data_IF_016307534950
#
_entry.id   IF_016307534950
#
_cell.length_a   1.000
_cell.length_b   1.000
_cell.length_c   1.000
_cell.angle_alpha   90.00
_cell.angle_beta   90.00
_cell.angle_gamma   90.00
#
_symmetry.space_group_name_H-M   'P 1'
#
loop_
_entity.id
_entity.type
_entity.pdbx_description
1 polymer ?
#
# COMPACT_ATOMS: atom_id res chain seq x y z
N UNK A 1 -14.89 -22.01 3.98
CA UNK A 1 -14.61 -20.97 4.09
C UNK A 1 -15.40 -19.72 3.35
N UNK A 2 -15.90 -19.15 4.52
CA UNK A 2 -16.73 -17.53 4.33
C UNK A 2 -16.27 -16.17 4.04
N UNK A 3 -16.69 -15.48 3.23
CA UNK A 3 -15.89 -13.95 3.17
C UNK A 3 -15.50 -13.71 4.26
N UNK A 4 -15.77 -13.82 5.33
CA UNK A 4 -15.25 -13.21 6.65
C UNK A 4 -14.21 -14.04 6.93
N UNK A 5 -13.68 -15.16 6.71
CA UNK A 5 -12.47 -15.72 6.87
C UNK A 5 -10.96 -15.39 6.20
N UNK A 6 -11.51 -14.06 5.34
CA UNK A 6 -10.66 -13.31 4.45
C UNK A 6 -9.40 -12.55 5.33
N UNK A 7 -10.50 -11.52 6.10
CA UNK A 7 -9.54 -10.83 7.54
C UNK A 7 -8.94 -11.23 8.15
N UNK A 8 -7.92 -10.56 7.91
CA UNK A 8 -6.35 -10.73 9.29
C UNK A 8 -6.98 -10.61 10.45
N UNK A 9 -6.02 -11.01 11.37
CA UNK A 9 -6.14 -11.48 12.28
C UNK A 9 -6.30 -10.43 13.18
N UNK A 10 -6.70 -10.28 14.88
CA UNK A 10 -6.47 -9.28 15.50
C UNK A 10 -5.08 -9.29 16.32
N UNK A 11 -3.71 -10.19 15.93
CA UNK A 11 -2.38 -10.04 16.01
C UNK A 11 -1.83 -8.82 16.09
N UNK A 12 -0.93 -8.40 17.01
CA UNK A 12 -0.22 -6.75 16.48
C UNK A 12 1.37 -7.62 16.24
N UNK A 13 2.03 -6.90 15.39
CA UNK A 13 3.39 -7.23 14.79
C UNK A 13 4.31 -6.58 16.46
N UNK A 14 5.05 -7.82 16.61
CA UNK A 14 6.12 -7.30 17.91
C UNK A 14 7.40 -6.70 16.84
N UNK A 15 8.83 -6.30 17.92
CA UNK A 15 9.62 -5.83 17.00
C UNK A 15 10.30 -6.43 16.34
N UNK A 16 10.92 -7.69 17.31
CA UNK A 16 11.33 -9.01 16.42
C UNK A 16 10.91 -9.87 15.43
N UNK A 17 10.10 -9.82 15.01
CA UNK A 17 8.44 -10.41 13.84
C UNK A 17 9.17 -9.30 12.76
N UNK A 18 9.30 -8.30 13.27
CA UNK A 18 9.68 -6.80 12.51
C UNK A 18 11.20 -7.22 12.25
N UNK A 19 12.11 -7.37 12.73
CA UNK A 19 13.86 -7.63 12.35
C UNK A 19 13.65 -8.66 11.67
N UNK A 20 12.54 -9.85 12.19
CA UNK A 20 12.95 -11.02 11.19
C UNK A 20 12.56 -10.90 9.64
N UNK A 21 11.13 -10.34 9.28
CA UNK A 21 10.70 -9.58 8.34
C UNK A 21 11.98 -9.27 7.25
N UNK A 22 12.10 -7.73 7.99
CA UNK A 22 13.66 -7.29 6.85
C UNK A 22 14.83 -8.12 6.95
N UNK A 23 14.98 -9.11 8.03
CA UNK A 23 16.21 -9.80 7.35
C UNK A 23 16.02 -10.35 6.08
N UNK A 24 14.60 -11.72 6.51
CA UNK A 24 14.40 -12.34 5.20
C UNK A 24 14.26 -11.72 4.03
N UNK A 25 14.30 -10.40 4.17
CA UNK A 25 13.84 -10.04 2.74
C UNK A 25 14.70 -9.49 2.27
N UNK A 26 16.10 -9.27 2.89
CA UNK A 26 17.10 -9.32 2.31
C UNK A 26 17.94 -9.73 1.66
N UNK A 27 17.55 -10.93 1.84
CA UNK A 27 17.96 -12.53 1.07
C UNK A 27 17.67 -12.39 -0.45
N UNK A 28 16.26 -11.56 -0.42
CA UNK A 28 16.01 -11.92 -1.97
C UNK A 28 16.48 -10.71 -2.52
N UNK A 29 17.06 -11.10 -4.12
CA UNK A 29 17.64 -9.86 -4.71
C UNK A 29 16.21 -9.07 -5.34
N UNK A 30 15.40 -9.28 -5.31
CA UNK A 30 14.10 -9.05 -6.51
C UNK A 30 13.21 -7.67 -5.39
N UNK A 31 13.75 -8.07 -3.79
CA UNK A 31 13.51 -6.84 -2.66
C UNK A 31 14.52 -6.17 -2.79
N UNK A 32 14.08 -4.61 -3.26
CA UNK A 32 15.37 -3.45 -3.14
C UNK A 32 15.10 -2.82 -1.63
N UNK A 33 16.01 -2.80 -1.42
CA UNK A 33 16.27 -1.41 -0.15
C UNK A 33 16.24 -0.27 -0.84
N UNK A 34 14.68 0.64 -0.97
CA UNK A 34 14.60 1.63 -1.55
C UNK A 34 15.16 2.66 -1.09
N UNK A 35 15.90 3.65 -2.07
CA UNK A 35 16.55 5.01 -1.66
C UNK A 35 15.41 5.96 -1.29
N UNK A 36 16.17 6.95 -0.46
CA UNK A 36 15.73 7.71 0.58
C UNK A 36 16.40 9.06 0.17
N UNK A 37 15.51 10.58 -0.30
CA UNK A 37 15.99 11.39 -0.77
C UNK A 37 15.91 12.21 0.35
N UNK A 38 17.04 12.68 1.11
CA UNK A 38 16.92 13.34 2.35
C UNK A 38 16.82 15.21 2.04
N UNK A 39 16.34 15.97 2.62
CA UNK A 39 15.97 17.33 2.38
C UNK A 39 15.85 17.83 0.60
N UNK A 40 14.81 16.71 0.13
CA UNK A 40 14.60 16.95 -1.70
C UNK A 40 13.81 18.38 -1.58
N UNK A 41 14.01 19.16 -2.59
CA UNK A 41 13.32 20.01 -2.69
C UNK A 41 12.20 19.50 -3.61
N UNK A 42 10.29 19.45 -3.29
CA UNK A 42 9.27 19.31 -3.57
C UNK A 42 8.29 20.80 -3.40
N UNK A 43 7.65 21.00 -4.60
CA UNK A 43 7.00 22.12 -3.89
C UNK A 43 6.84 23.23 -3.19
N UNK A 44 8.38 23.84 -3.36
CA UNK A 44 8.69 24.70 -2.40
C UNK A 44 9.53 24.76 -0.79
N UNK A 45 9.22 23.36 -0.81
CA UNK A 45 9.59 22.48 0.74
C UNK A 45 10.89 21.64 0.45
N UNK A 46 11.47 21.60 1.46
CA UNK A 46 12.05 20.37 1.54
C UNK A 46 12.07 19.21 2.24
N UNK A 47 11.83 18.22 1.79
CA UNK A 47 11.04 16.71 2.58
C UNK A 47 11.65 15.74 2.31
N UNK A 48 12.31 14.86 3.03
CA UNK A 48 12.80 13.49 2.53
C UNK A 48 11.69 12.57 2.48
N UNK A 49 12.29 12.03 1.40
CA UNK A 49 11.40 10.91 0.41
C UNK A 49 11.84 9.71 0.48
N UNK A 50 11.32 8.54 0.67
CA UNK A 50 11.15 7.70 0.61
C UNK A 50 10.71 6.37 -0.60
N UNK A 51 11.10 6.67 -1.59
CA UNK A 51 11.03 5.97 -2.76
C UNK A 51 10.53 4.64 -2.90
N UNK A 52 9.80 4.44 -2.53
CA UNK A 52 8.80 2.20 -2.59
C UNK A 52 8.53 2.37 -3.75
N UNK A 53 8.29 3.66 -4.90
CA UNK A 53 8.11 3.62 -6.60
C UNK A 53 9.49 3.16 -6.72
N UNK A 54 10.35 2.90 -6.62
CA UNK A 54 11.56 2.06 -7.20
C UNK A 54 11.68 1.05 -6.75
N UNK A 55 10.50 0.45 -6.42
CA UNK A 55 10.69 -0.26 -6.18
C UNK A 55 10.50 -2.00 -7.48
N UNK A 56 10.94 -3.07 -7.20
CA UNK A 56 11.07 -4.12 -8.50
C UNK A 56 9.96 -3.83 -9.41
N UNK A 57 8.51 -4.17 -8.59
CA UNK A 57 6.91 -4.04 -9.01
C UNK A 57 6.67 -2.68 -9.02
N UNK A 58 7.51 -1.99 -8.92
CA UNK A 58 7.08 -0.04 -9.06
C UNK A 58 6.32 0.22 -7.54
N UNK A 59 6.53 -0.47 -6.86
CA UNK A 59 5.23 -0.11 -5.77
C UNK A 59 5.74 -1.29 -4.55
N UNK A 60 5.40 -0.57 -2.90
CA UNK A 60 5.77 -1.10 -1.87
C UNK A 60 5.37 -2.44 -1.82
N UNK A 61 4.23 -3.00 -2.88
CA UNK A 61 3.71 -3.97 -2.26
C UNK A 61 4.15 -5.56 -2.10
N UNK A 62 5.61 -5.38 -2.94
CA UNK A 62 6.05 -6.78 -3.33
C UNK A 62 6.99 -7.28 -1.51
N UNK A 63 7.49 -5.64 -0.78
CA UNK A 63 7.59 -6.50 0.73
C UNK A 63 7.00 -7.30 1.09
N UNK A 64 5.79 -7.04 1.34
CA UNK A 64 4.67 -7.69 2.16
C UNK A 64 4.68 -9.08 1.60
N UNK A 65 4.43 -8.82 0.27
CA UNK A 65 3.92 -10.32 -0.31
C UNK A 65 5.17 -11.23 -0.98
N UNK A 66 6.19 -10.72 -0.95
CA UNK A 66 7.21 -11.50 -1.03
C UNK A 66 7.03 -12.70 0.62
N UNK A 67 7.14 -11.45 1.76
CA UNK A 67 7.33 -11.80 3.08
C UNK A 67 6.19 -12.91 3.32
N UNK A 68 5.39 -12.55 2.86
CA UNK A 68 3.79 -13.33 2.66
C UNK A 68 4.13 -15.18 2.01
N UNK A 69 4.67 -14.88 1.02
CA UNK A 69 5.24 -16.30 0.58
C UNK A 69 6.15 -16.89 1.35
N UNK A 70 7.82 -15.93 2.01
CA UNK A 70 8.12 -16.30 2.56
C UNK A 70 7.94 -17.49 4.44
N UNK A 71 6.30 -16.20 4.79
CA UNK A 71 5.61 -17.57 5.72
C UNK A 71 4.79 -18.90 5.34
N UNK A 72 4.90 -18.97 4.08
CA UNK A 72 3.84 -19.79 3.73
C UNK A 72 4.01 -20.84 3.56
N UNK A 73 3.49 -22.33 3.84
CA UNK A 73 3.60 -23.88 3.48
C UNK A 73 4.27 -23.46 2.11
N UNK A 74 5.62 -24.42 2.29
CA UNK A 74 6.18 -24.76 0.22
C UNK A 74 5.68 -25.81 -0.36
N UNK A 75 5.00 -26.68 0.44
CA UNK A 75 4.36 -27.50 -0.87
C UNK A 75 3.03 -27.14 -1.10
N UNK A 76 2.31 -26.54 -0.41
CA UNK A 76 1.22 -25.75 -0.58
C UNK A 76 1.47 -24.70 -1.26
N UNK A 77 2.50 -23.74 -2.08
CA UNK A 77 2.84 -22.97 -2.82
C UNK A 77 2.82 -23.70 -3.83
N UNK A 78 4.15 -24.83 -3.71
CA UNK A 78 3.76 -25.65 -5.13
C UNK A 78 2.79 -26.08 -5.86
N UNK A 79 2.27 -27.15 -4.75
CA UNK A 79 0.66 -27.87 -4.99
C UNK A 79 -0.10 -27.33 -5.86
N UNK A 80 -0.55 -25.66 -4.91
CA UNK A 80 -2.16 -25.17 -5.01
C UNK A 80 -1.51 -24.00 -5.81
N UNK A 81 -0.05 -23.48 -5.41
CA UNK A 81 -0.18 -21.77 -5.77
C UNK A 81 -0.89 -20.38 -4.80
N UNK A 82 -0.94 -19.40 -5.82
CA UNK A 82 -1.59 -18.49 -4.52
C UNK A 82 -2.54 -17.92 -5.42
N UNK A 83 -3.18 -17.10 -4.71
CA UNK A 83 -4.73 -16.42 -5.09
C UNK A 83 -4.70 -14.82 -4.19
N UNK A 84 -5.12 -13.62 -5.22
CA UNK A 84 -5.36 -12.47 -4.23
C UNK A 84 -6.26 -11.75 -4.91
N UNK A 85 -6.69 -10.83 -4.79
CA UNK A 85 -7.40 -9.85 -5.18
C UNK A 85 -7.92 -8.57 -5.18
N UNK A 86 -7.49 -8.05 -6.76
CA UNK A 86 -6.95 -6.26 -7.16
C UNK A 86 -6.45 -6.47 -8.64
N UNK A 87 -6.73 -5.12 -8.87
CA UNK A 87 -6.73 -4.88 -10.00
C UNK A 87 -5.43 -3.89 -10.07
N UNK A 88 -4.71 -3.07 -9.21
CA UNK A 88 -3.76 -2.78 -9.20
C UNK A 88 -2.49 -3.53 -8.50
N UNK A 89 -1.73 -3.10 -7.91
CA UNK A 89 0.04 -2.62 -7.66
C UNK A 89 -0.32 -4.42 -6.47
N UNK A 90 -0.97 -4.76 -5.98
CA UNK A 90 -1.03 -5.94 -5.17
C UNK A 90 -1.30 -7.01 -6.62
N UNK A 91 -2.29 -6.86 -7.33
CA UNK A 91 -2.28 -8.28 -8.55
C UNK A 91 -0.99 -8.07 -9.23
N UNK A 92 -0.41 -7.14 -9.71
CA UNK A 92 0.73 -6.74 -10.46
C UNK A 92 2.28 -7.67 -9.24
N UNK A 93 2.35 -7.25 -8.21
CA UNK A 93 2.83 -8.37 -7.14
C UNK A 93 2.86 -9.49 -7.14
N UNK A 94 2.23 -9.69 -6.95
CA UNK A 94 1.73 -11.47 -6.88
C UNK A 94 1.65 -12.04 -8.28
N UNK A 95 1.30 -11.48 -9.36
CA UNK A 95 1.70 -11.89 -11.04
C UNK A 95 2.66 -12.22 -10.70
N UNK A 96 4.00 -10.93 -10.42
CA UNK A 96 5.65 -10.87 -10.70
C UNK A 96 6.00 -12.41 -9.64
N UNK A 97 5.62 -12.40 -8.49
CA UNK A 97 5.98 -13.42 -7.82
C UNK A 97 5.96 -14.82 -8.04
N UNK A 98 4.55 -14.64 -8.79
CA UNK A 98 4.37 -16.31 -9.79
C UNK A 98 5.36 -16.15 -10.62
N UNK A 99 5.53 -15.54 -11.35
CA UNK A 99 6.69 -15.98 -12.12
C UNK A 99 7.76 -15.74 -11.78
N UNK A 100 8.55 -15.44 -10.76
CA UNK A 100 9.64 -15.11 -9.98
C UNK A 100 10.23 -16.59 -9.63
N UNK A 101 8.94 -17.12 -8.55
CA UNK A 101 9.01 -18.72 -7.98
C UNK A 101 8.54 -19.69 -8.95
N UNK A 102 7.92 -19.69 -10.15
CA UNK A 102 7.18 -20.46 -10.97
C UNK A 102 6.09 -21.08 -9.84
N UNK A 103 5.53 -20.37 -8.94
CA UNK A 103 3.91 -20.70 -8.54
C UNK A 103 3.38 -19.90 -9.26
N UNK A 104 2.11 -21.13 -9.18
CA UNK A 104 0.85 -20.61 -10.03
C UNK A 104 0.24 -19.82 -9.00
N UNK A 105 0.03 -18.53 -10.04
CA UNK A 105 -0.58 -17.50 -9.32
C UNK A 105 -2.19 -16.87 -10.55
N UNK A 106 -3.28 -17.06 -9.35
CA UNK A 106 -4.72 -16.42 -9.60
C UNK A 106 -5.29 -15.06 -8.81
N UNK A 107 -5.57 -14.16 -10.33
CA UNK A 107 -6.06 -12.82 -9.73
C UNK A 107 -7.22 -12.48 -10.01
N UNK A 108 -8.15 -12.41 -9.06
CA UNK A 108 -9.21 -11.97 -9.41
C UNK A 108 -9.70 -10.62 -9.31
N UNK A 109 -10.31 -9.67 -10.15
CA UNK A 109 -10.33 -8.29 -9.97
C UNK A 109 -11.66 -7.73 -10.81
N UNK A 110 -12.52 -6.50 -10.04
CA UNK A 110 -13.50 -6.34 -10.76
C UNK A 110 -13.68 -6.43 -12.32
N UNK A 111 -15.15 -6.94 -12.82
CA UNK A 111 -15.14 -6.49 -13.61
C UNK A 111 -15.14 -5.54 -15.04
N UNK A 112 -15.72 -4.36 -13.40
CA UNK A 112 -14.96 -2.90 -14.33
C UNK A 112 -13.72 -2.50 -14.38
N UNK A 113 -12.82 -2.95 -13.75
CA UNK A 113 -11.23 -2.89 -13.56
C UNK A 113 -10.58 -2.68 -15.58
N UNK A 114 -10.30 -1.44 -15.89
CA UNK A 114 -9.62 -1.27 -17.33
C UNK A 114 -8.67 -3.32 -17.30
N UNK A 115 -8.85 -3.51 -18.56
CA UNK A 115 -8.05 -5.06 -19.31
C UNK A 115 -6.51 -4.79 -19.62
N UNK A 116 -6.28 -3.53 -19.41
CA UNK A 116 -4.64 -2.89 -19.77
C UNK A 116 -3.95 -3.80 -18.48
N UNK A 117 -4.57 -4.03 -17.43
CA UNK A 117 -4.35 -4.35 -16.40
C UNK A 117 -4.19 -5.83 -16.10
N UNK A 118 -5.51 -6.78 -16.65
CA UNK A 118 -5.47 -8.08 -17.23
C UNK A 118 -4.40 -8.12 -17.68
N UNK A 119 -4.60 -7.34 -19.10
CA UNK A 119 -3.11 -7.74 -19.74
C UNK A 119 -1.73 -8.31 -19.52
N UNK A 120 -1.47 -6.80 -18.46
CA UNK A 120 0.02 -6.56 -17.70
C UNK A 120 0.00 -8.14 -16.64
N UNK A 121 -0.76 -8.31 -15.90
CA UNK A 121 -1.34 -9.48 -14.94
C UNK A 121 -0.59 -11.10 -15.65
N UNK A 122 -1.06 -11.21 -16.85
CA UNK A 122 -1.36 -12.34 -17.75
C UNK A 122 -0.07 -12.29 -18.76
N UNK A 123 0.78 -11.54 -19.07
CA UNK A 123 2.21 -11.63 -19.37
C UNK A 123 3.29 -11.72 -18.64
N UNK A 124 2.90 -11.34 -16.95
CA UNK A 124 3.38 -12.55 -15.99
C UNK A 124 3.02 -13.95 -15.46
N UNK A 125 2.19 -14.29 -16.44
CA UNK A 125 1.56 -15.60 -16.35
C UNK A 125 0.23 -15.77 -15.33
N UNK A 126 0.44 -14.80 -14.72
CA UNK A 126 -1.17 -15.01 -13.64
C UNK A 126 -2.22 -15.39 -14.61
N UNK A 127 -3.27 -16.19 -13.71
CA UNK A 127 -4.14 -16.12 -14.48
C UNK A 127 -5.48 -15.51 -14.23
N UNK A 128 -6.16 -14.43 -14.99
CA UNK A 128 -6.57 -13.14 -14.06
C UNK A 128 -8.37 -13.67 -14.80
N UNK A 129 -9.38 -13.62 -13.58
CA UNK A 129 -10.64 -13.89 -13.73
C UNK A 129 -11.61 -12.63 -13.03
N UNK A 130 -12.04 -11.80 -13.90
CA UNK A 130 -13.19 -10.79 -14.03
C UNK A 130 -14.17 -10.98 -12.95
N UNK A 131 -14.56 -10.61 -12.36
CA UNK A 131 -15.86 -10.96 -11.47
C UNK A 131 -16.55 -9.17 -11.11
N UNK A 132 -17.77 -9.58 -11.12
CA UNK A 132 -18.76 -8.26 -10.45
C UNK A 132 -18.02 -8.04 -8.98
N UNK A 133 -17.95 -6.94 -9.18
CA UNK A 133 -17.45 -6.42 -7.67
C UNK A 133 -17.93 -6.64 -6.37
N UNK A 134 -19.73 -6.89 -6.21
CA UNK A 134 -20.26 -7.26 -4.90
C UNK A 134 -19.96 -9.24 -4.96
N UNK A 135 -19.28 -9.77 -6.11
CA UNK A 135 -19.21 -10.92 -6.11
C UNK A 135 -17.60 -11.47 -5.85
N UNK A 136 -16.88 -10.59 -5.34
CA UNK A 136 -15.27 -10.70 -5.64
C UNK A 136 -14.87 -11.54 -4.41
N UNK A 137 -15.10 -11.02 -2.82
CA UNK A 137 -14.46 -11.66 -1.79
C UNK A 137 -15.39 -12.82 -2.16
N UNK A 138 -16.57 -13.25 -2.65
CA UNK A 138 -17.32 -14.68 -2.35
C UNK A 138 -16.20 -15.61 -3.59
N UNK A 139 -16.03 -14.77 -4.55
CA UNK A 139 -15.27 -15.65 -5.42
C UNK A 139 -14.16 -16.25 -5.40
N UNK A 140 -13.13 -15.24 -4.19
CA UNK A 140 -12.07 -15.45 -3.91
C UNK A 140 -11.86 -16.62 -2.80
N UNK A 141 -12.89 -17.03 -2.13
CA UNK A 141 -13.44 -17.63 -0.60
C UNK A 141 -14.02 -19.12 -1.65
N UNK A 142 -14.48 -19.32 -2.20
CA UNK A 142 -14.67 -20.20 -2.98
C UNK A 142 -13.49 -20.73 -4.31
N UNK A 143 -12.37 -20.08 -4.45
CA UNK A 143 -11.89 -20.23 -4.70
C UNK A 143 -10.29 -21.08 -4.06
N UNK A 144 -10.30 -20.39 -2.98
CA UNK A 144 -9.48 -21.04 -1.65
C UNK A 144 -10.01 -22.22 -1.09
N UNK A 145 -10.94 -22.41 -0.74
CA UNK A 145 -12.06 -23.80 -0.98
C UNK A 145 -11.60 -24.98 -1.77
N UNK A 146 -11.71 -24.49 -3.23
CA UNK A 146 -11.90 -25.66 -3.91
C UNK A 146 -10.69 -25.64 -4.35
N UNK A 147 -9.52 -24.92 -4.43
CA UNK A 147 -8.28 -25.24 -4.95
C UNK A 147 -7.04 -25.10 -4.15
N UNK A 148 -7.30 -24.67 -2.40
CA UNK A 148 -6.14 -24.78 -1.59
C UNK A 148 -5.38 -23.97 -1.78
N UNK A 149 -5.23 -22.59 -2.70
CA UNK A 149 -4.25 -21.80 -2.81
C UNK A 149 -4.46 -21.08 -1.40
N UNK A 150 -3.02 -20.64 -1.57
CA UNK A 150 -2.56 -19.36 -0.07
C UNK A 150 -3.11 -18.38 -0.51
N UNK A 151 -4.00 -17.90 0.16
CA UNK A 151 -3.87 -16.12 0.13
C UNK A 151 -3.33 -15.37 0.10
N UNK A 152 -3.02 -14.47 -0.77
CA UNK A 152 -2.12 -13.04 -0.27
C UNK A 152 -3.00 -12.32 -0.43
N UNK A 153 -3.39 -11.51 0.60
CA UNK A 153 -4.61 -10.52 0.76
C UNK A 153 -3.84 -9.35 0.45
N UNK A 154 -4.59 -8.08 -0.11
CA UNK A 154 -3.51 -7.10 -0.45
C UNK A 154 -3.07 -6.18 0.15
N UNK A 155 -3.64 -6.11 1.33
CA UNK A 155 -3.10 -5.95 2.84
C UNK A 155 -3.40 -5.88 3.90
N UNK A 156 -4.82 -6.73 3.98
CA UNK A 156 -5.23 -7.20 5.63
C UNK A 156 -4.41 -8.99 6.17
N UNK A 157 -3.21 -8.68 6.13
CA UNK A 157 -2.46 -10.00 6.92
C UNK A 157 -1.27 -9.53 7.56
N UNK A 158 -1.28 -10.18 8.80
CA UNK A 158 -0.09 -9.49 9.62
C UNK A 158 1.03 -10.03 9.12
N UNK A 159 1.10 -10.67 8.26
CA UNK A 159 2.93 -11.31 7.66
C UNK A 159 3.38 -10.16 6.55
N UNK A 160 1.48 -9.85 5.95
CA UNK A 160 1.99 -8.79 4.81
C UNK A 160 2.33 -7.28 5.52
N UNK A 161 1.55 -6.94 6.70
CA UNK A 161 2.32 -6.12 7.45
C UNK A 161 3.46 -6.08 8.25
N UNK A 162 4.02 -6.89 8.20
CA UNK A 162 5.62 -7.31 8.99
C UNK A 162 6.61 -6.89 8.01
N UNK A 163 6.16 -7.38 6.49
CA UNK A 163 6.89 -7.36 5.15
C UNK A 163 7.26 -6.24 4.68
N UNK A 164 5.87 -5.65 5.01
CA UNK A 164 5.60 -3.29 5.24
C UNK A 164 6.51 -2.81 5.71
N UNK A 165 6.57 -3.48 7.12
CA UNK A 165 7.55 -2.71 8.10
C UNK A 165 8.98 -2.13 7.78
N UNK A 166 9.43 -3.69 6.89
CA UNK A 166 11.24 -3.30 6.37
C UNK A 166 11.18 -1.73 5.94
N UNK A 167 9.95 -0.99 5.58
CA UNK A 167 10.19 -0.10 5.00
C UNK A 167 10.84 1.11 5.97
N UNK A 168 9.69 0.91 7.14
CA UNK A 168 9.79 1.81 8.10
C UNK A 168 11.00 1.96 8.77
N UNK A 169 11.78 0.48 9.11
CA UNK A 169 12.85 -0.01 9.79
C UNK A 169 13.74 0.70 8.45
N UNK A 170 14.02 0.98 7.46
CA UNK A 170 15.09 1.65 6.73
C UNK A 170 15.07 2.87 6.83
N UNK A 171 13.72 3.58 6.66
CA UNK A 171 13.46 5.33 7.02
C UNK A 171 14.09 5.38 8.06
N UNK A 172 13.82 4.86 9.66
CA UNK A 172 15.06 5.19 10.49
C UNK A 172 16.48 4.70 10.45
N UNK A 173 16.84 4.07 9.87
CA UNK A 173 18.07 3.77 9.03
C UNK A 173 18.59 4.77 8.42
N UNK A 174 18.09 5.34 7.67
CA UNK A 174 17.99 6.78 6.59
C UNK A 174 17.91 8.16 7.82
N UNK A 175 16.72 8.28 8.50
CA UNK A 175 16.84 9.61 8.94
C UNK A 175 16.44 8.85 10.48
N UNK A 176 17.65 8.82 11.62
CA UNK A 176 17.09 8.05 12.93
C UNK A 176 16.86 9.41 13.74
N UNK A 177 16.73 10.64 13.24
CA UNK A 177 15.77 11.88 13.43
C UNK A 177 14.88 12.53 13.11
N UNK A 178 14.06 11.63 12.14
CA UNK A 178 12.89 12.14 11.74
C UNK A 178 11.93 12.41 12.79
N UNK A 179 11.64 13.57 12.75
CA UNK A 179 10.34 14.07 13.39
C UNK A 179 9.10 13.29 13.11
N UNK A 180 8.65 13.25 11.82
CA UNK A 180 7.52 12.93 11.23
C UNK A 180 7.67 12.33 9.87
N UNK A 181 6.67 10.90 10.34
CA UNK A 181 6.97 9.98 9.34
C UNK A 181 5.28 9.97 8.86
N UNK A 182 5.36 10.16 6.83
CA UNK A 182 3.83 10.66 6.50
C UNK A 182 3.80 9.50 5.88
N UNK A 183 2.55 8.71 5.60
CA UNK A 183 2.69 7.41 4.96
C UNK A 183 1.21 7.22 4.25
N UNK A 184 1.07 6.95 2.73
CA UNK A 184 -0.36 6.72 2.07
C UNK A 184 -1.04 5.42 2.75
N UNK A 185 -2.56 5.45 2.95
CA UNK A 185 -3.34 4.66 3.67
C UNK A 185 -4.91 4.33 2.18
N UNK A 186 -4.44 3.43 1.97
CA UNK A 186 -5.69 2.60 1.28
C UNK A 186 -6.35 1.30 2.40
N UNK A 187 -6.27 0.61 2.25
CA UNK A 187 -6.73 -0.61 3.41
C UNK A 187 -5.58 -0.62 4.48
N UNK A 188 -4.92 -0.16 4.88
CA UNK A 188 -3.87 0.36 6.05
C UNK A 188 -2.71 -0.41 6.28
N UNK A 189 -2.45 -1.60 4.96
CA UNK A 189 -1.08 -2.52 5.31
C UNK A 189 0.29 -2.18 5.42
N UNK A 190 0.61 -0.55 4.07
CA UNK A 190 1.26 0.27 4.77
C UNK A 190 1.75 1.24 5.84
N UNK A 191 1.14 1.49 6.42
CA UNK A 191 0.44 2.64 7.02
C UNK A 191 0.88 2.08 8.43
N UNK A 192 0.17 0.55 8.57
CA UNK A 192 0.46 -0.46 9.77
C UNK A 192 1.84 -0.73 9.94
N UNK A 193 2.87 -1.20 9.04
CA UNK A 193 3.37 -1.67 8.90
C UNK A 193 4.82 -0.94 9.50
N UNK A 194 4.96 0.37 8.66
CA UNK A 194 5.63 1.08 9.06
C UNK A 194 5.53 2.29 10.57
N UNK A 195 4.13 2.50 10.52
CA UNK A 195 3.64 2.64 12.17
C UNK A 195 4.57 1.91 13.18
N UNK A 196 3.81 0.47 12.87
CA UNK A 196 4.69 -0.37 14.17
C UNK A 196 6.23 -0.31 13.88
N UNK A 197 6.74 -0.44 12.65
CA UNK A 197 8.61 -0.42 12.92
C UNK A 197 9.02 1.08 13.77
N UNK A 198 8.20 2.14 13.40
CA UNK A 198 8.84 3.19 14.36
C UNK A 198 8.53 3.62 15.25
N UNK A 199 7.41 2.86 15.93
CA UNK A 199 7.24 2.92 17.44
C UNK A 199 7.58 2.07 18.08
N UNK A 200 7.19 0.65 17.53
CA UNK A 200 8.26 -0.50 18.00
C UNK A 200 10.02 -0.40 18.71
N UNK A 201 10.65 0.74 17.43
CA UNK A 201 11.90 0.26 17.37
C UNK A 201 12.10 1.81 18.46
N UNK A 202 11.08 2.32 19.38
CA UNK A 202 11.87 3.64 20.18
C UNK A 202 11.72 4.62 19.73
N UNK A 203 11.40 5.58 18.44
CA UNK A 203 11.44 6.20 17.88
C UNK A 203 10.36 6.92 18.01
N UNK A 204 10.75 8.91 18.20
CA UNK A 204 9.28 9.68 18.92
C UNK A 204 8.77 10.01 17.63
N UNK A 205 9.25 9.88 16.41
CA UNK A 205 8.42 10.42 15.73
C UNK A 205 7.01 10.31 15.46
N UNK A 206 6.18 11.47 14.88
CA UNK A 206 5.05 11.18 15.02
C UNK A 206 4.69 10.58 13.19
N UNK A 207 3.79 9.57 13.22
CA UNK A 207 3.25 8.73 12.73
C UNK A 207 2.53 9.09 12.09
N UNK A 208 2.11 9.82 10.13
CA UNK A 208 0.52 10.16 9.77
C UNK A 208 0.05 9.64 8.66
N UNK A 209 -1.36 8.86 9.19
CA UNK A 209 -1.68 8.25 7.76
C UNK A 209 -2.66 9.60 7.01
N UNK A 210 -2.16 9.19 5.79
CA UNK A 210 -2.81 9.89 4.24
C UNK A 210 -4.12 9.35 3.93
N UNK A 211 -5.24 9.55 3.67
CA UNK A 211 -6.21 9.14 2.77
C UNK A 211 -6.88 9.81 1.95
N UNK A 212 -7.29 9.44 0.80
CA UNK A 212 -8.22 10.47 -0.17
C UNK A 212 -9.51 10.76 0.93
N UNK A 213 -9.68 12.22 0.42
CA UNK A 213 -11.23 12.06 0.48
C UNK A 213 -12.42 11.35 0.26
N UNK A 214 -12.21 10.85 -0.71
CA UNK A 214 -13.26 9.99 -1.36
C UNK A 214 -13.32 8.67 -0.95
N UNK A 215 -11.58 8.37 -0.19
CA UNK A 215 -11.99 7.07 0.22
C UNK A 215 -11.52 6.72 1.73
N UNK A 216 -12.03 7.42 2.35
CA UNK A 216 -11.35 7.57 3.81
C UNK A 216 -11.71 5.95 4.92
N UNK A 217 -11.81 5.24 4.84
CA UNK A 217 -12.31 3.92 5.80
C UNK A 217 -11.53 4.03 7.12
N UNK A 218 -10.08 4.37 6.74
CA UNK A 218 -9.04 4.04 8.18
C UNK A 218 -9.38 5.43 8.62
N UNK A 219 -9.54 6.35 8.61
CA UNK A 219 -10.05 8.04 9.50
C UNK A 219 -11.66 7.46 10.16
N UNK A 220 -12.58 7.10 9.00
CA UNK A 220 -13.93 6.57 9.72
C UNK A 220 -13.53 5.73 10.71
N UNK A 221 -12.56 4.43 10.84
CA UNK A 221 -12.53 3.39 11.52
C UNK A 221 -11.63 4.03 13.08
N UNK A 222 -10.89 4.87 12.86
CA UNK A 222 -9.98 6.03 13.75
C UNK A 222 -11.28 6.17 14.71
N UNK A 223 -11.95 7.61 14.13
CA UNK A 223 -13.16 7.94 14.71
C UNK A 223 -14.13 7.10 15.32
N UNK A 224 -14.82 6.00 14.80
CA UNK A 224 -15.61 5.12 15.67
C UNK A 224 -15.02 3.78 16.18
N UNK A 225 -13.74 3.79 16.31
CA UNK A 225 -12.96 2.83 17.40
C UNK A 225 -13.25 1.31 17.09
N UNK A 226 -13.31 1.30 15.70
CA UNK A 226 -13.48 -0.13 14.75
C UNK A 226 -13.79 -0.18 13.63
N UNK A 227 -13.14 -1.10 12.91
CA UNK A 227 -12.56 -1.36 11.55
C UNK A 227 -13.96 -1.36 10.64
N UNK A 228 -14.31 0.03 9.65
CA UNK A 228 -15.35 0.89 8.69
C UNK A 228 -15.12 0.49 7.78
N UNK A 229 -16.11 0.57 6.90
CA UNK A 229 -16.32 0.43 5.52
C UNK A 229 -16.40 1.98 5.18
N UNK A 230 -16.41 2.36 3.93
CA UNK A 230 -16.85 3.58 3.38
C UNK A 230 -17.97 3.90 3.58
N UNK A 231 -19.09 5.04 3.35
CA UNK A 231 -19.44 5.66 2.92
C UNK A 231 -21.05 4.28 1.83
N UNK A 232 -22.09 4.45 2.10
CA UNK A 232 -23.10 4.49 0.50
C UNK A 232 -22.67 2.37 0.10
N UNK A 233 -22.45 1.91 1.13
CA UNK A 233 -22.13 0.07 0.80
C UNK A 233 -20.86 0.39 0.59
N UNK A 234 -19.52 1.12 0.85
CA UNK A 234 -18.50 0.85 0.37
C UNK A 234 -18.13 1.77 -0.67
N UNK A 235 -18.74 2.71 -1.05
CA UNK A 235 -18.45 3.07 -2.45
C UNK A 235 -17.57 4.24 -2.37
N UNK A 236 -16.33 4.40 -3.18
CA UNK A 236 -14.98 4.96 -3.22
C UNK A 236 -15.43 6.05 -4.52
N UNK A 237 -15.06 7.45 -4.24
CA UNK A 237 -14.35 8.69 -5.33
C UNK A 237 -13.25 9.06 -5.46
N UNK A 238 -12.41 8.38 -5.76
CA UNK A 238 -11.18 9.22 -5.94
C UNK A 238 -10.36 8.71 -7.09
N UNK A 239 -9.40 9.75 -7.63
CA UNK A 239 -8.40 9.33 -9.15
C UNK A 239 -7.31 8.50 -8.52
N UNK A 240 -7.54 8.08 -6.79
CA UNK A 240 -6.37 7.60 -6.26
C UNK A 240 -6.14 5.99 -6.12
N UNK A 241 -6.83 5.03 -7.22
CA UNK A 241 -7.09 4.05 -7.03
C UNK A 241 -5.95 3.27 -6.55
N UNK A 242 -5.19 3.66 -5.99
CA UNK A 242 -4.64 2.30 -5.21
C UNK A 242 -4.66 3.00 -3.83
N UNK A 243 -5.51 3.90 -3.71
CA UNK A 243 -5.59 3.92 -2.28
C UNK A 243 -7.60 3.97 -1.87
N UNK A 244 -8.07 3.32 -2.87
CA UNK A 244 -9.58 3.52 -2.93
C UNK A 244 -10.28 1.67 -2.21
N UNK A 245 -9.36 1.29 -1.52
CA UNK A 245 -10.41 -0.23 -1.12
C UNK A 245 -11.37 0.47 -0.68
N UNK A 246 -12.85 -0.56 -0.03
CA UNK A 246 -14.05 0.02 0.32
C UNK A 246 -14.34 -0.12 1.69
N UNK A 247 -12.97 -0.73 2.34
CA UNK A 247 -13.65 -0.64 3.71
C UNK A 247 -11.59 -1.15 4.40
N UNK A 248 -11.35 -0.19 5.83
CA UNK A 248 -10.24 -0.83 5.86
C UNK A 248 -9.91 -2.12 7.14
N UNK A 249 -8.61 -2.57 6.67
CA UNK A 249 -8.12 -3.83 6.94
C UNK A 249 -8.70 -4.02 8.45
N UNK A 250 -8.95 -5.55 9.25
CA UNK A 250 -8.83 -5.41 10.39
C UNK A 250 -8.00 -5.63 10.93
N UNK A 251 -6.53 -6.11 10.47
CA UNK A 251 -5.47 -6.33 11.15
C UNK A 251 -4.57 -5.21 11.18
N UNK A 252 -5.00 -4.47 10.12
CA UNK A 252 -4.09 -2.88 9.66
C UNK A 252 -4.55 -2.33 10.41
N UNK A 253 -5.95 -1.87 11.02
CA UNK A 253 -6.74 -0.83 12.13
C UNK A 253 -6.29 -1.67 13.29
N UNK A 254 -6.06 -2.56 13.81
CA UNK A 254 -5.53 -2.66 15.47
C UNK A 254 -4.19 -2.10 15.15
N UNK A 255 -3.19 -2.46 14.19
CA UNK A 255 -1.85 -1.66 14.38
C UNK A 255 -2.29 -0.11 14.27
N UNK A 256 -3.09 0.59 13.24
CA UNK A 256 -3.32 1.72 12.81
C UNK A 256 -3.51 2.43 14.20
N UNK A 257 -4.26 1.75 15.13
CA UNK A 257 -4.83 2.41 16.31
C UNK A 257 -4.03 2.23 17.73
N UNK A 258 -3.02 0.82 17.33
CA UNK A 258 -1.77 1.21 18.21
C UNK A 258 -0.58 1.84 18.39
N UNK A 259 -0.15 2.26 17.02
CA UNK A 259 0.71 2.81 16.44
C UNK A 259 0.73 4.04 15.66
N UNK A 260 0.05 4.72 15.11
CA UNK A 260 -0.65 5.68 14.14
C UNK A 260 -0.91 6.91 15.36
N UNK A 261 -0.51 7.79 15.24
CA UNK A 261 -0.26 8.91 15.89
C UNK A 261 -1.76 10.03 15.38
N UNK A 262 -1.97 10.18 14.16
CA UNK A 262 -3.38 10.56 12.84
C UNK A 262 -3.17 9.90 11.80
N UNK A 263 -4.74 9.90 11.43
CA UNK A 263 -4.84 10.08 9.97
C UNK A 263 -5.39 11.13 9.28
N UNK A 264 -5.04 11.55 8.25
CA UNK A 264 -5.37 13.19 7.98
C UNK A 264 -5.90 12.83 6.25
N UNK A 265 -7.29 13.88 5.62
CA UNK A 265 -7.26 13.50 4.44
C UNK A 265 -6.90 14.38 3.30
N UNK A 266 -7.04 14.05 2.11
CA UNK A 266 -6.36 14.99 1.06
C UNK A 266 -7.48 15.26 0.06
N UNK A 267 -7.75 16.12 -0.72
CA UNK A 267 -8.57 16.08 -2.03
C UNK A 267 -7.88 15.41 -3.40
N UNK A 268 -8.56 15.42 -4.08
CA UNK A 268 -7.75 14.84 -5.62
C UNK A 268 -6.95 15.40 -6.21
N UNK A 269 -6.97 17.04 -5.86
CA UNK A 269 -6.79 18.03 -6.38
C UNK A 269 -5.53 18.15 -5.85
N UNK A 270 -5.13 18.34 -4.57
CA UNK A 270 -4.27 18.24 -3.42
C UNK A 270 -3.45 17.20 -4.11
N UNK A 271 -3.68 16.14 -4.39
CA UNK A 271 -2.55 14.82 -4.86
C UNK A 271 -2.12 15.03 -6.40
N UNK A 272 -3.12 15.71 -6.98
CA UNK A 272 -2.46 15.90 -8.24
C UNK A 272 -1.72 17.28 -8.09
N UNK A 273 -1.71 18.17 -7.32
CA UNK A 273 -0.35 18.91 -6.92
C UNK A 273 0.90 18.54 -6.42
N UNK A 274 0.75 17.72 -5.65
CA UNK A 274 1.67 16.52 -5.39
C UNK A 274 2.53 16.17 -6.68
N UNK A 275 1.76 14.93 -7.36
CA UNK A 275 2.02 14.63 -8.45
C UNK A 275 2.97 15.21 -9.51
N UNK A 276 2.20 16.31 -9.60
CA UNK A 276 3.33 17.76 -10.48
C UNK A 276 4.26 18.02 -9.74
N UNK A 277 4.51 18.40 -8.32
CA UNK A 277 5.53 18.75 -7.80
C UNK A 277 6.91 17.45 -7.87
N UNK A 278 6.59 16.11 -7.25
CA UNK A 278 7.41 15.08 -7.50
C UNK A 278 7.73 15.35 -9.12
N UNK A 279 7.01 15.57 -10.13
CA UNK A 279 7.37 14.93 -11.03
C UNK A 279 8.42 16.37 -11.60
N UNK A 280 8.48 17.88 -11.01
CA UNK A 280 8.97 18.79 -11.20
C UNK A 280 10.37 18.71 -10.76
N UNK A 281 10.19 17.81 -9.33
CA UNK A 281 11.59 17.18 -8.66
C UNK A 281 12.23 16.03 -9.25
N UNK A 282 12.02 16.02 -10.40
CA UNK A 282 12.80 14.11 -11.14
C UNK A 282 12.34 13.11 -10.19
N UNK A 283 10.65 12.81 -9.82
CA UNK A 283 10.45 11.54 -9.02
C UNK A 283 9.22 11.57 -9.92
N UNK A 284 8.92 9.93 -10.31
CA UNK A 284 7.94 9.56 -11.29
C UNK A 284 6.97 8.83 -10.24
N UNK A 285 5.81 9.14 -9.82
CA UNK A 285 4.79 8.69 -8.79
C UNK A 285 3.37 8.79 -9.59
N UNK A 286 2.89 7.46 -9.05
CA UNK A 286 1.22 7.52 -9.28
C UNK A 286 0.52 8.50 -8.33
N UNK A 287 -0.64 8.94 -9.00
CA UNK A 287 -1.97 9.81 -7.92
C UNK A 287 -1.65 9.21 -6.22
N UNK A 288 -2.09 7.83 -6.45
CA UNK A 288 -2.09 7.08 -5.22
C UNK A 288 -0.34 7.50 -4.32
N UNK A 289 0.60 7.26 -4.92
CA UNK A 289 1.55 7.00 -4.04
C UNK A 289 2.55 8.36 -3.93
N UNK A 290 1.59 10.09 -4.42
CA UNK A 290 2.18 10.86 -3.96
C UNK A 290 0.66 11.59 -2.59
N UNK A 291 -0.01 11.34 -2.52
CA UNK A 291 -0.53 11.43 -1.07
C UNK A 291 0.33 11.48 -0.06
N UNK A 292 1.39 10.87 0.59
CA UNK A 292 1.96 11.41 1.43
C UNK A 292 2.40 12.90 1.76
N UNK A 293 3.07 13.38 0.07
CA UNK A 293 3.78 14.56 -0.23
C UNK A 293 2.41 15.52 -0.70
N UNK A 294 1.13 14.88 -0.92
CA UNK A 294 0.02 16.62 -0.51
C UNK A 294 -0.47 16.51 0.47
N UNK A 295 -0.37 15.77 1.54
CA UNK A 295 -0.96 16.51 2.92
C UNK A 295 0.86 17.14 3.44
N UNK A 296 1.72 16.98 3.06
CA UNK A 296 2.73 17.98 3.42
C UNK A 296 2.53 19.49 2.61
N UNK A 297 2.52 19.47 1.36
CA UNK A 297 2.19 20.21 0.48
C UNK A 297 0.91 21.26 0.98
N UNK A 298 -0.31 20.71 1.14
CA UNK A 298 -1.45 20.86 1.71
C UNK A 298 -1.27 21.63 3.18
N UNK A 299 -0.28 21.20 3.99
CA UNK A 299 -0.53 22.10 5.09
C UNK A 299 -1.43 21.03 6.04
N UNK A 300 -1.44 19.78 5.99
CA UNK A 300 -2.10 19.21 6.65
C UNK A 300 -1.12 18.82 8.11
N UNK A 301 -0.33 18.62 8.06
CA UNK A 301 0.15 18.24 9.22
C UNK A 301 0.70 18.78 10.14
N UNK A 302 -0.14 19.90 10.30
CA UNK A 302 -0.03 20.96 11.22
C UNK A 302 1.51 21.76 11.11
N UNK A 303 1.88 22.62 12.38
CA UNK A 303 3.33 23.00 12.54
C UNK A 303 4.22 21.56 12.69
N UNK A 304 4.89 21.72 10.63
CA UNK A 304 6.21 21.21 10.86
C UNK A 304 7.78 21.98 10.56
N UNK A 305 7.32 23.12 10.86
CA UNK A 305 8.38 24.10 10.67
C UNK A 305 9.76 23.71 11.63
N UNK A 306 11.01 23.59 10.57
CA UNK A 306 12.19 23.10 10.84
C UNK A 306 12.45 21.65 11.55
N UNK A 307 10.80 20.78 11.39
CA UNK A 307 10.66 19.37 11.35
C UNK A 307 11.53 18.73 10.41
N UNK A 308 11.98 17.63 10.55
CA UNK A 308 12.23 16.48 9.79
C UNK A 308 11.26 15.81 9.08
N UNK A 309 10.96 16.16 7.88
CA UNK A 309 9.58 15.14 7.58
C UNK A 309 9.84 14.18 6.69
N UNK A 310 9.63 13.12 6.57
CA UNK A 310 9.75 11.99 5.60
C UNK A 310 8.14 11.55 5.43
N UNK A 311 8.32 11.86 3.57
CA UNK A 311 7.11 11.47 3.12
C UNK A 311 7.69 9.82 2.48
N UNK A 312 6.59 8.77 2.54
CA UNK A 312 6.81 7.82 1.51
C UNK A 312 6.15 8.23 -0.09
N UNK A 313 6.96 7.38 -1.01
CA UNK A 313 6.34 7.62 -2.23
C UNK A 313 6.23 6.19 -2.74
N UNK A 314 4.56 5.34 -2.49
CA UNK A 314 4.46 4.27 -2.36
C UNK A 314 4.59 3.44 -3.73
N UNK A 315 4.66 4.09 -4.46
CA UNK A 315 3.88 3.69 -6.04
C UNK A 315 4.48 4.48 -7.45
N UNK A 316 4.54 3.86 -8.51
CA UNK A 316 4.61 4.47 -10.10
C UNK A 316 3.94 3.69 -11.03
N UNK A 317 3.13 2.96 -10.71
CA UNK A 317 2.34 2.38 -11.65
C UNK A 317 1.20 2.81 -11.82
N UNK A 318 1.49 4.23 -12.67
CA UNK A 318 0.22 4.76 -13.83
C UNK A 318 1.28 4.66 -15.11
N UNK A 319 -0.47 4.44 -15.83
CA UNK A 319 -0.67 4.46 -17.30
C UNK A 319 0.00 6.23 -18.19
N UNK A 320 0.22 6.08 -19.32
CA UNK A 320 0.87 7.23 -19.49
C UNK A 320 -0.11 8.19 -19.85
N UNK A 321 -1.19 7.96 -20.62
CA UNK A 321 -2.22 9.16 -20.67
C UNK A 321 -2.86 9.57 -18.97
N UNK A 322 -3.02 7.94 -18.25
CA UNK A 322 -3.40 8.83 -16.73
C UNK A 322 -2.40 9.74 -16.00
N UNK A 323 -1.24 9.68 -16.82
CA UNK A 323 -0.50 10.13 -15.76
C UNK A 323 -0.36 11.72 -16.38
N UNK A 324 -0.31 12.05 -17.93
CA UNK A 324 -0.53 13.07 -18.34
C UNK A 324 -1.94 13.93 -17.92
N UNK A 325 -2.63 12.84 -17.32
CA UNK A 325 -4.25 13.50 -17.10
C UNK A 325 -4.01 14.76 -15.87
N UNK A 326 -3.05 13.38 -14.67
CA UNK A 326 -2.88 13.77 -13.49
C UNK A 326 -2.06 14.90 -13.64
N UNK A 327 -0.94 15.39 -14.77
CA UNK A 327 0.10 16.20 -14.72
C UNK A 327 -0.56 17.56 -15.18
N UNK A 328 -2.14 17.41 -16.05
CA UNK A 328 -2.56 18.68 -16.38
C UNK A 328 -3.06 19.46 -15.54
N UNK A 329 -3.03 20.83 -15.77
CA UNK A 329 -3.88 21.94 -15.28
C UNK A 329 -4.84 22.17 -14.93
N UNK A 330 -6.05 21.27 -15.91
CA UNK A 330 -7.21 21.60 -15.96
C UNK A 330 -7.67 20.83 -15.19
N UNK A 331 -9.13 21.33 -14.51
CA UNK A 331 -9.68 20.85 -13.83
C UNK A 331 -10.33 19.86 -14.34
N UNK A 332 -11.07 18.74 -13.68
CA UNK A 332 -12.15 17.85 -14.38
C UNK A 332 -13.13 18.66 -14.73
N UNK A 333 -13.72 18.11 -15.41
CA UNK A 333 -15.05 18.56 -15.88
C UNK A 333 -15.82 17.14 -15.67
N UNK A 334 -16.83 17.61 -14.50
CA UNK A 334 -17.73 16.62 -13.68
C UNK A 334 -18.63 15.95 -15.17
#
# INVERSE_FOLDING_TARGET
MSADDLWGSNELATLDEVREAQAALKTYDDVLRTPQLNDWPVGGKKISLKLESLQTTGSFKLRGMRYKLHRSDVEQLRSAGVVTLSAGNAGRAVSYLGQATGYSAKVFMPASAPDDRKVMMESMGATVVKVPGEKLLDAVAECIQQEQRVLVHPFDDVDIIRGHASCGLEILEDAPDADVVVVCCGGGGLLAGVAAAVKLSGSKARVVGVEPEGAQSMALSVASGKAEWCPDGGKTSTIAHGLAPPFAGRACFNHVKAFVDEVVTVTDDEMRVATRALFRAGVVAEVSGAAAVAAMLAGKLGDVDGKKVVCTVSGRNIEVDEYEHALSERPMEH
#
